data_IF_811877909389
#
_entry.id   IF_811877909389
#
_cell.length_a   1.000
_cell.length_b   1.000
_cell.length_c   1.000
_cell.angle_alpha   90.00
_cell.angle_beta   90.00
_cell.angle_gamma   90.00
#
_symmetry.space_group_name_H-M   'P 1'
#
loop_
_entity.id
_entity.type
_entity.pdbx_description
1 polymer ?
#
# COMPACT_ATOMS: atom_id res chain seq x y z
N UNK A 1 -14.87 -25.86 17.05
CA UNK A 1 -14.82 -24.58 16.66
C UNK A 1 -14.17 -24.29 15.65
N UNK A 2 -14.68 -23.65 14.05
CA UNK A 2 -13.72 -24.10 13.17
C UNK A 2 -13.29 -22.32 13.35
N UNK A 3 -12.39 -22.46 13.23
CA UNK A 3 -11.84 -20.95 13.09
C UNK A 3 -11.56 -20.53 11.83
N UNK A 4 -12.58 -19.41 11.61
CA UNK A 4 -12.42 -18.78 10.15
C UNK A 4 -11.15 -18.09 9.73
N UNK A 5 -10.22 -18.35 9.15
CA UNK A 5 -9.19 -17.93 8.48
C UNK A 5 -9.46 -16.83 8.27
N UNK A 6 -9.25 -15.35 8.95
CA UNK A 6 -9.26 -14.30 8.35
C UNK A 6 -8.43 -13.92 7.19
N UNK A 7 -8.78 -13.78 6.40
CA UNK A 7 -7.77 -13.74 4.71
C UNK A 7 -7.26 -12.04 4.74
N UNK A 8 -5.91 -12.35 5.92
CA UNK A 8 -5.28 -10.78 6.13
C UNK A 8 -4.35 -10.49 4.76
N UNK A 9 -4.76 -9.59 3.66
CA UNK A 9 -4.01 -9.12 2.58
C UNK A 9 -2.87 -7.83 3.19
N UNK A 10 -1.86 -8.63 2.33
CA UNK A 10 -0.79 -7.87 3.12
C UNK A 10 -0.54 -6.58 2.33
N UNK A 11 0.06 -5.22 2.62
CA UNK A 11 -0.10 -3.99 2.24
C UNK A 11 0.62 -4.24 0.63
N UNK A 12 0.99 -4.47 0.21
CA UNK A 12 1.88 -4.49 -1.05
C UNK A 12 0.42 -5.91 -2.53
N UNK A 13 -0.22 -6.70 -1.46
CA UNK A 13 -1.50 -7.44 -1.98
C UNK A 13 -2.65 -6.02 -2.27
N UNK A 14 -2.83 -5.08 -1.25
CA UNK A 14 -3.77 -4.83 -1.48
C UNK A 14 -3.61 -3.28 -2.95
N UNK A 15 -2.26 -2.79 -2.58
CA UNK A 15 -1.53 -2.00 -3.79
C UNK A 15 -1.81 -2.81 -5.00
N UNK A 16 -1.71 -4.02 -5.44
CA UNK A 16 -1.55 -4.52 -6.84
C UNK A 16 -3.48 -4.60 -6.79
N UNK A 17 -4.35 -5.18 -6.01
CA UNK A 17 -5.42 -5.53 -6.03
C UNK A 17 -5.93 -3.80 -6.18
N UNK A 18 -6.07 -2.66 -6.15
CA UNK A 18 -6.65 -1.30 -6.29
C UNK A 18 -6.19 -1.20 -8.01
N UNK A 19 -4.83 -1.27 -8.26
CA UNK A 19 -4.56 -1.13 -9.54
C UNK A 19 -5.32 -1.93 -10.92
N UNK A 20 -5.10 -3.44 -10.18
CA UNK A 20 -5.99 -4.30 -11.17
C UNK A 20 -7.49 -3.23 -11.50
N UNK A 21 -8.47 -3.75 -10.06
CA UNK A 21 -9.26 -3.42 -10.13
C UNK A 21 -9.84 -2.14 -11.19
N UNK A 22 -9.09 -1.12 -10.60
CA UNK A 22 -8.83 0.42 -11.41
C UNK A 22 -9.00 0.79 -12.89
N UNK A 23 -7.90 -0.46 -13.35
CA UNK A 23 -7.55 -0.54 -14.72
C UNK A 23 -9.28 -1.57 -15.49
N UNK A 24 -9.93 -2.46 -14.34
CA UNK A 24 -11.15 -3.42 -14.99
C UNK A 24 -12.02 -2.58 -14.84
N UNK A 25 -12.24 -1.91 -14.22
CA UNK A 25 -13.44 -0.82 -13.90
C UNK A 25 -13.19 -0.23 -15.29
N UNK A 26 -12.53 0.84 -15.26
CA UNK A 26 -12.51 1.62 -16.35
C UNK A 26 -12.65 1.31 -17.74
N UNK A 27 -11.63 -0.13 -18.27
CA UNK A 27 -12.30 -0.67 -19.38
C UNK A 27 -13.52 -1.37 -19.48
N UNK A 28 -14.07 -1.92 -18.48
CA UNK A 28 -15.12 -2.40 -18.58
C UNK A 28 -16.65 -1.00 -18.30
N UNK A 29 -16.47 -0.22 -17.61
CA UNK A 29 -17.14 0.74 -17.74
C UNK A 29 -17.52 1.48 -19.05
N UNK A 30 -16.50 2.02 -20.40
CA UNK A 30 -15.58 2.41 -21.53
C UNK A 30 -16.40 1.45 -22.07
N UNK A 31 -16.02 0.27 -22.42
CA UNK A 31 -16.18 -1.05 -23.37
C UNK A 31 -18.01 -0.46 -23.13
N UNK A 32 -18.79 -1.20 -21.61
CA UNK A 32 -20.10 -1.07 -21.35
C UNK A 32 -20.98 0.06 -22.43
N UNK A 33 -20.62 1.47 -21.78
CA UNK A 33 -21.48 2.26 -22.05
C UNK A 33 -20.64 2.99 -23.72
N UNK A 34 -20.21 2.06 -24.01
CA UNK A 34 -19.35 2.69 -25.56
C UNK A 34 -20.52 1.80 -26.61
N UNK A 35 -21.15 0.56 -25.90
CA UNK A 35 -22.07 0.00 -26.90
C UNK A 35 -23.64 0.63 -26.43
N UNK A 36 -23.66 0.41 -25.32
CA UNK A 36 -24.73 0.73 -24.89
C UNK A 36 -25.40 2.54 -25.48
N UNK A 37 -24.49 3.51 -25.36
CA UNK A 37 -24.46 4.83 -26.03
C UNK A 37 -24.52 4.60 -27.72
N UNK A 38 -24.45 3.71 -28.11
CA UNK A 38 -23.73 3.60 -29.52
C UNK A 38 -22.72 4.54 -29.81
N UNK A 39 -21.76 4.83 -28.98
CA UNK A 39 -20.39 5.65 -29.14
C UNK A 39 -19.10 4.74 -29.71
N UNK A 40 -18.63 4.89 -30.81
CA UNK A 40 -17.98 4.49 -31.41
C UNK A 40 -16.32 4.26 -30.65
N UNK A 41 -16.24 5.89 -30.53
CA UNK A 41 -14.79 6.26 -29.64
C UNK A 41 -14.96 5.45 -28.19
N UNK A 42 -15.84 5.13 -27.49
CA UNK A 42 -15.23 4.54 -26.56
C UNK A 42 -14.79 3.31 -26.80
N UNK A 43 -15.98 2.73 -27.40
CA UNK A 43 -15.35 0.76 -28.04
C UNK A 43 -14.00 0.93 -28.71
N UNK A 44 -13.98 1.78 -29.23
CA UNK A 44 -12.64 1.28 -30.52
C UNK A 44 -11.46 1.88 -29.29
N UNK A 45 -11.75 2.65 -28.30
CA UNK A 45 -10.72 3.08 -27.19
C UNK A 45 -10.32 1.33 -25.99
N UNK A 46 -11.50 1.24 -25.64
CA UNK A 46 -11.09 -0.41 -24.68
C UNK A 46 -10.95 -1.65 -26.05
N UNK A 47 -11.51 -1.46 -27.10
CA UNK A 47 -11.45 -2.79 -27.71
C UNK A 47 -10.10 -3.09 -28.81
N UNK A 48 -9.38 -1.59 -28.69
CA UNK A 48 -8.26 -1.76 -29.91
C UNK A 48 -6.94 -2.08 -28.74
N UNK A 49 -6.12 -2.91 -28.78
CA UNK A 49 -5.32 -3.37 -27.92
C UNK A 49 -4.06 -2.35 -28.05
N UNK A 50 -3.65 -1.35 -28.75
CA UNK A 50 -2.77 -0.88 -28.54
C UNK A 50 -2.67 0.28 -28.22
N UNK A 51 -4.27 0.95 -28.10
CA UNK A 51 -4.61 2.32 -28.27
C UNK A 51 -5.12 2.14 -26.33
N UNK A 52 -5.80 0.65 -25.76
CA UNK A 52 -6.04 0.29 -24.53
C UNK A 52 -4.89 0.31 -23.68
N UNK A 53 -4.14 -0.53 -24.60
CA UNK A 53 -2.73 -0.14 -23.27
C UNK A 53 -1.86 0.96 -22.70
N UNK A 54 -2.19 1.72 -23.77
CA UNK A 54 -1.11 3.41 -23.31
C UNK A 54 -2.15 3.84 -22.66
N UNK A 55 -4.03 3.82 -22.89
CA UNK A 55 -4.58 4.29 -21.58
C UNK A 55 -4.30 3.93 -20.25
N UNK A 56 -4.05 2.84 -20.47
CA UNK A 56 -4.00 1.74 -19.09
C UNK A 56 -2.39 2.28 -18.48
N UNK A 57 -1.10 2.59 -19.27
CA UNK A 57 -0.38 2.98 -18.79
C UNK A 57 -0.10 4.34 -18.25
N UNK A 58 -1.09 5.35 -19.34
CA UNK A 58 -1.42 6.61 -17.94
C UNK A 58 -2.04 6.35 -17.31
N UNK A 59 -2.79 6.01 -16.99
CA UNK A 59 -3.73 5.65 -16.19
C UNK A 59 -3.03 5.19 -14.72
N UNK A 60 -2.20 4.31 -14.97
CA UNK A 60 -1.59 4.09 -13.58
C UNK A 60 -0.16 4.82 -13.29
N UNK A 61 0.43 5.14 -13.93
CA UNK A 61 1.23 6.33 -14.12
C UNK A 61 0.82 7.39 -13.77
N UNK A 62 0.09 8.11 -13.68
CA UNK A 62 -0.76 9.22 -13.22
C UNK A 62 -1.38 8.70 -11.74
N UNK A 63 -1.96 7.68 -11.79
CA UNK A 63 -2.32 7.32 -10.42
C UNK A 63 -1.33 6.76 -9.43
N UNK A 64 -0.20 6.72 -9.76
CA UNK A 64 1.20 6.34 -9.11
C UNK A 64 1.64 7.96 -8.44
N UNK A 65 1.39 8.90 -9.45
CA UNK A 65 1.91 10.13 -8.92
C UNK A 65 0.91 10.57 -7.73
N UNK A 66 -0.54 10.36 -8.49
CA UNK A 66 -0.75 11.57 -7.17
C UNK A 66 -1.49 10.31 -6.28
N UNK A 67 -0.54 9.60 -6.34
CA UNK A 67 -1.00 8.52 -5.11
C UNK A 67 -1.94 7.81 -4.44
N UNK A 68 -3.06 7.52 -5.88
CA UNK A 68 -3.98 6.78 -5.48
C UNK A 68 -4.03 5.08 -4.92
N UNK A 69 -2.53 4.51 -4.64
CA UNK A 69 -2.12 3.76 -4.24
C UNK A 69 -1.87 3.69 -3.03
N UNK A 70 -1.54 5.26 -2.23
CA UNK A 70 -1.07 5.05 -0.74
C UNK A 70 -2.49 4.63 -0.14
N UNK A 71 -2.35 3.25 0.31
CA UNK A 71 -3.16 2.65 1.48
C UNK A 71 -4.33 4.05 2.48
N UNK A 72 -3.56 5.30 2.95
CA UNK A 72 -3.86 6.23 3.68
C UNK A 72 -4.98 6.98 2.93
N UNK A 73 -4.55 7.21 1.95
CA UNK A 73 -5.09 8.04 1.12
C UNK A 73 -6.25 7.28 0.14
N UNK A 74 -6.27 5.95 0.08
CA UNK A 74 -7.36 5.05 -0.24
C UNK A 74 -8.53 4.67 0.52
N UNK A 75 -8.07 5.00 1.74
CA UNK A 75 -9.22 4.91 2.86
C UNK A 75 -10.09 6.03 3.20
N UNK A 76 -9.29 7.19 2.87
CA UNK A 76 -9.94 8.74 3.07
C UNK A 76 -11.13 9.21 1.78
N UNK A 77 -12.33 9.04 2.00
CA UNK A 77 -13.23 9.44 0.96
C UNK A 77 -12.88 10.63 0.14
N UNK A 78 -12.35 12.02 1.01
CA UNK A 78 -12.31 13.27 0.18
C UNK A 78 -11.21 13.07 -0.07
N UNK A 79 -9.95 12.96 0.10
CA UNK A 79 -8.82 12.59 -0.76
C UNK A 79 -8.99 11.66 -1.86
N UNK A 80 -9.77 10.43 -1.19
CA UNK A 80 -10.07 9.11 -3.00
C UNK A 80 -11.22 10.36 -4.08
N UNK A 81 -11.50 11.21 -3.77
CA UNK A 81 -12.59 12.39 -4.55
C UNK A 81 -11.58 13.29 -5.09
N UNK A 82 -11.00 14.06 -4.22
CA UNK A 82 -9.80 14.90 -4.84
C UNK A 82 -8.86 14.39 -5.61
N UNK A 83 -8.01 13.13 -5.40
CA UNK A 83 -6.94 12.38 -6.43
C UNK A 83 -7.88 11.81 -7.55
N UNK A 84 -9.06 11.22 -7.37
CA UNK A 84 -9.90 10.51 -8.48
C UNK A 84 -9.96 11.95 -9.87
N UNK A 85 -10.45 13.28 -9.19
CA UNK A 85 -10.88 13.90 -10.19
C UNK A 85 -9.44 14.67 -11.02
N UNK A 86 -8.42 14.86 -10.37
CA UNK A 86 -7.09 14.92 -10.64
C UNK A 86 -6.55 14.41 -11.76
N UNK A 87 -6.43 13.05 -11.34
CA UNK A 87 -6.02 11.52 -12.18
C UNK A 87 -6.52 11.17 -13.48
N UNK A 88 -8.24 11.47 -12.97
CA UNK A 88 -8.93 11.09 -14.33
C UNK A 88 -8.61 12.30 -15.22
N UNK A 89 -8.43 13.71 -14.66
CA UNK A 89 -8.46 14.78 -15.13
C UNK A 89 -7.59 15.26 -16.73
N UNK A 90 -6.31 14.57 -16.12
CA UNK A 90 -4.56 14.51 -16.53
C UNK A 90 -4.52 13.12 -17.02
N UNK A 91 -5.16 12.18 -16.79
CA UNK A 91 -5.17 11.17 -18.18
C UNK A 91 -6.26 10.90 -18.87
N UNK A 92 -6.99 11.92 -18.94
CA UNK A 92 -7.63 11.79 -20.33
C UNK A 92 -7.47 13.01 -21.24
N UNK A 93 -6.48 14.38 -20.36
CA UNK A 93 -6.28 15.32 -20.88
C UNK A 93 -4.70 14.39 -21.70
N UNK A 94 -3.85 14.04 -21.09
CA UNK A 94 -2.74 13.53 -22.05
C UNK A 94 -3.01 12.11 -22.93
N UNK A 95 -4.07 11.96 -22.89
CA UNK A 95 -4.44 10.65 -23.72
C UNK A 95 -5.14 11.16 -24.95
N UNK A 96 -6.13 12.29 -24.91
CA UNK A 96 -6.69 12.62 -26.15
C UNK A 96 -5.14 14.04 -26.73
N UNK A 97 -4.39 14.21 -25.92
CA UNK A 97 -3.62 15.15 -26.69
C UNK A 97 -2.16 14.71 -27.41
N UNK A 98 -2.07 13.18 -27.03
CA UNK A 98 -1.17 12.37 -27.31
C UNK A 98 -1.26 12.29 -28.80
N UNK A 99 -0.98 12.83 -30.05
CA UNK A 99 -1.04 12.64 -31.39
C UNK A 99 0.20 11.17 -32.26
N UNK A 100 -0.46 10.50 -32.85
CA UNK A 100 -0.45 9.57 -33.50
C UNK A 100 -0.23 8.13 -32.44
N UNK A 101 -0.24 8.32 -31.52
CA UNK A 101 -0.49 6.95 -30.34
C UNK A 101 -1.77 6.38 -30.06
N UNK A 102 -2.82 7.28 -30.31
CA UNK A 102 -4.18 7.48 -29.73
C UNK A 102 -5.10 7.45 -31.02
N UNK A 103 -6.24 7.23 -30.62
CA UNK A 103 -6.97 7.46 -31.67
C UNK A 103 -7.56 8.83 -32.18
N UNK A 104 -7.50 8.89 -33.43
CA UNK A 104 -8.00 10.44 -33.66
C UNK A 104 -9.71 11.00 -32.70
N UNK A 105 -9.11 12.31 -32.59
CA UNK A 105 -10.07 12.89 -31.42
C UNK A 105 -11.43 13.19 -32.14
N UNK A 106 -12.43 12.72 -31.35
CA UNK A 106 -13.89 12.61 -31.74
C UNK A 106 -14.17 13.81 -32.22
N UNK A 107 -14.97 14.08 -33.59
CA UNK A 107 -15.58 15.45 -34.03
C UNK A 107 -16.70 15.84 -32.84
N UNK A 108 -17.25 14.95 -32.18
CA UNK A 108 -18.27 15.56 -31.26
C UNK A 108 -17.89 15.84 -30.11
N UNK A 109 -17.46 17.05 -29.61
CA UNK A 109 -17.41 17.18 -27.96
C UNK A 109 -18.38 16.80 -26.91
N UNK A 110 -19.53 15.72 -27.36
CA UNK A 110 -20.14 15.38 -26.23
C UNK A 110 -19.44 13.88 -26.11
N UNK A 111 -18.71 13.30 -27.13
CA UNK A 111 -18.46 11.87 -26.66
C UNK A 111 -17.13 12.17 -26.12
N UNK A 112 -16.29 13.54 -25.99
CA UNK A 112 -15.30 13.93 -25.38
C UNK A 112 -15.69 14.05 -23.63
N UNK A 113 -16.52 14.74 -24.00
CA UNK A 113 -17.17 14.93 -22.20
C UNK A 113 -17.76 13.91 -21.96
N UNK A 114 -18.51 12.25 -23.18
CA UNK A 114 -18.78 11.48 -22.22
C UNK A 114 -17.79 10.38 -21.71
N UNK A 115 -16.46 10.60 -22.26
CA UNK A 115 -15.42 9.69 -22.18
C UNK A 115 -14.94 9.85 -20.75
N UNK A 116 -14.40 11.52 -20.68
CA UNK A 116 -14.18 12.15 -19.46
C UNK A 116 -15.28 11.66 -18.22
N UNK A 117 -16.76 11.75 -18.39
CA UNK A 117 -17.45 11.16 -17.17
C UNK A 117 -17.84 9.96 -17.13
N UNK A 118 -17.37 9.05 -17.83
CA UNK A 118 -17.86 7.25 -17.70
C UNK A 118 -16.45 6.86 -17.26
N UNK A 119 -14.95 7.71 -17.79
CA UNK A 119 -13.72 7.35 -16.85
C UNK A 119 -14.19 7.88 -15.34
N UNK A 120 -14.50 9.02 -15.25
CA UNK A 120 -14.99 9.62 -13.74
C UNK A 120 -15.55 8.39 -12.81
N UNK A 121 -16.60 8.39 -13.20
CA UNK A 121 -17.58 8.03 -12.90
C UNK A 121 -17.22 5.96 -12.31
N UNK A 122 -16.80 5.42 -13.43
CA UNK A 122 -16.18 3.89 -13.40
C UNK A 122 -15.57 3.82 -12.26
N UNK A 123 -14.42 4.74 -12.21
CA UNK A 123 -13.10 4.65 -11.05
C UNK A 123 -13.42 4.84 -9.74
N UNK A 124 -14.42 6.63 -9.75
CA UNK A 124 -14.62 6.89 -8.50
C UNK A 124 -15.75 5.96 -7.59
N UNK A 125 -16.85 4.93 -8.56
CA UNK A 125 -17.37 4.43 -8.04
C UNK A 125 -16.82 3.23 -7.27
N UNK A 126 -15.66 2.73 -8.38
CA UNK A 126 -15.32 1.52 -7.82
C UNK A 126 -14.12 2.02 -6.35
N UNK A 127 -13.47 3.14 -6.38
CA UNK A 127 -12.73 3.48 -5.26
C UNK A 127 -13.56 3.80 -3.95
N UNK A 128 -14.60 4.25 -4.13
CA UNK A 128 -15.45 4.22 -3.14
C UNK A 128 -16.25 3.01 -2.49
N UNK A 129 -16.70 2.31 -3.59
CA UNK A 129 -16.97 1.11 -3.20
C UNK A 129 -15.68 0.25 -2.23
N UNK A 130 -14.28 0.44 -2.46
CA UNK A 130 -12.95 -0.10 -1.91
C UNK A 130 -13.68 0.70 -0.41
N UNK A 131 -13.51 1.79 -0.58
CA UNK A 131 -13.56 2.53 1.17
C UNK A 131 -14.43 2.38 2.09
N UNK A 132 -15.47 1.91 1.44
CA UNK A 132 -16.85 1.58 1.80
C UNK A 132 -16.60 0.33 2.35
N UNK A 133 -16.23 -0.83 2.02
CA UNK A 133 -16.37 -1.72 1.96
C UNK A 133 -14.94 -2.45 2.28
N UNK A 134 -13.95 -2.31 1.50
CA UNK A 134 -12.57 -3.31 1.72
C UNK A 134 -11.71 -1.96 2.99
N UNK A 135 -11.86 -0.79 2.53
CA UNK A 135 -10.95 0.05 3.62
C UNK A 135 -11.95 0.32 5.56
N UNK A 136 -12.73 -0.79 5.76
CA UNK A 136 -13.55 -0.43 6.80
C UNK A 136 -13.04 -1.31 7.70
N UNK A 137 -13.43 -1.28 8.98
CA UNK A 137 -12.91 -1.93 10.57
C UNK A 137 -12.39 -3.23 10.31
N UNK A 138 -12.30 -3.94 9.37
CA UNK A 138 -11.72 -5.61 8.83
C UNK A 138 -10.55 -5.56 8.52
N UNK A 139 -10.31 -4.18 8.06
CA UNK A 139 -8.14 -4.57 8.09
C UNK A 139 -7.35 -3.48 9.04
N UNK A 140 -7.97 -3.15 10.10
CA UNK A 140 -7.48 -2.30 11.29
C UNK A 140 -6.16 -3.10 11.30
N UNK A 141 -5.07 -2.98 11.08
CA UNK A 141 -3.63 -2.96 11.89
C UNK A 141 -3.44 -3.50 13.38
N UNK A 142 -3.32 -4.07 13.86
CA UNK A 142 -3.62 -3.96 15.35
C UNK A 142 -2.63 -4.56 15.86
N UNK A 143 -1.40 -3.46 16.57
CA UNK A 143 0.04 -3.29 17.15
C UNK A 143 -0.25 -3.80 18.67
N UNK A 144 0.33 -4.32 19.05
CA UNK A 144 1.13 -4.74 20.89
C UNK A 144 2.45 -3.61 20.88
N UNK A 145 2.60 -2.89 21.90
CA UNK A 145 4.01 -2.36 21.74
C UNK A 145 4.30 -2.45 23.00
N UNK A 146 6.06 -2.30 22.98
CA UNK A 146 6.46 -3.52 24.09
C UNK A 146 7.84 -1.72 24.65
N UNK A 147 7.55 -1.55 25.84
CA UNK A 147 7.83 -0.78 26.08
C UNK A 147 7.48 -0.45 28.25
N UNK A 148 8.77 1.15 28.45
CA UNK A 148 8.45 1.03 29.40
C UNK A 148 6.93 1.72 29.78
N UNK A 149 6.62 1.70 31.35
CA UNK A 149 5.23 2.21 31.83
C UNK A 149 5.48 3.57 31.32
N UNK A 150 6.07 4.40 31.82
CA UNK A 150 5.99 6.13 31.41
C UNK A 150 5.50 6.98 29.95
N UNK A 151 6.36 5.47 29.61
CA UNK A 151 6.64 5.84 28.00
C UNK A 151 5.43 5.47 27.43
N UNK A 152 4.21 4.61 27.94
CA UNK A 152 3.12 4.23 26.87
C UNK A 152 2.14 5.07 26.19
N UNK A 153 1.96 6.14 26.94
CA UNK A 153 0.98 7.74 27.37
C UNK A 153 1.47 8.06 25.61
N UNK A 154 3.07 8.82 25.93
CA UNK A 154 3.61 9.40 25.23
C UNK A 154 3.25 8.60 23.71
N UNK A 155 3.95 7.08 23.42
CA UNK A 155 4.38 6.47 22.38
C UNK A 155 2.93 6.33 21.53
N UNK A 156 1.48 5.81 22.42
CA UNK A 156 0.26 5.46 21.74
C UNK A 156 -0.24 6.91 21.41
N UNK A 157 -0.09 8.10 22.40
CA UNK A 157 -0.50 9.15 21.57
C UNK A 157 0.13 9.96 20.11
N UNK A 158 1.46 9.40 20.14
CA UNK A 158 1.92 9.83 18.64
C UNK A 158 2.09 8.68 17.62
N UNK A 159 1.23 7.51 18.01
CA UNK A 159 0.47 7.03 17.07
C UNK A 159 -0.93 7.27 16.66
N UNK A 160 -1.60 7.45 17.92
CA UNK A 160 -2.94 7.10 17.73
C UNK A 160 -3.98 8.22 16.78
N UNK A 161 -3.89 9.12 16.65
CA UNK A 161 -4.52 10.12 15.90
C UNK A 161 -3.55 10.14 14.02
N UNK A 162 -2.86 9.20 14.00
CA UNK A 162 -1.97 9.25 12.58
C UNK A 162 -2.87 8.47 11.75
N UNK A 163 -3.15 7.34 11.76
CA UNK A 163 -3.96 6.12 10.91
C UNK A 163 -5.01 5.40 11.61
N UNK A 164 -5.90 5.82 11.28
CA UNK A 164 -7.61 5.64 11.78
C UNK A 164 -7.42 3.74 11.76
N UNK A 165 -6.62 3.46 10.93
CA UNK A 165 -6.48 1.43 10.76
C UNK A 165 -5.23 1.31 11.36
N UNK A 166 -4.78 1.92 12.30
CA UNK A 166 -3.65 1.34 13.25
C UNK A 166 -3.89 1.72 14.37
N UNK A 167 -4.23 0.52 14.78
CA UNK A 167 -5.09 0.38 16.80
C UNK A 167 -3.87 -0.47 17.48
N UNK A 168 -3.45 -0.11 18.47
CA UNK A 168 -2.42 -0.61 19.80
C UNK A 168 -3.70 -1.30 20.71
N UNK A 169 -3.18 -2.38 20.46
CA UNK A 169 -4.66 -3.52 21.52
C UNK A 169 -3.94 -3.56 22.40
N UNK A 170 -2.62 -3.77 23.08
CA UNK A 170 -2.17 -3.94 24.29
C UNK A 170 -0.07 -3.65 23.96
N UNK A 171 -0.12 -3.39 25.51
CA UNK A 171 1.13 -3.08 25.61
C UNK A 171 1.89 -4.35 26.80
N UNK A 172 3.48 -4.65 26.32
CA UNK A 172 4.38 -5.30 27.07
C UNK A 172 5.24 -4.60 28.15
N UNK A 173 4.71 -4.44 29.10
CA UNK A 173 6.22 -3.61 30.20
C UNK A 173 7.52 -3.96 30.00
N UNK A 174 8.55 -3.52 30.14
CA UNK A 174 9.96 -3.46 29.83
C UNK A 174 10.13 -3.57 31.21
N UNK A 175 10.12 -2.29 32.03
CA UNK A 175 10.71 -2.59 33.39
C UNK A 175 10.31 -3.39 34.33
N UNK A 176 11.65 -3.73 35.30
CA UNK A 176 11.63 -4.85 36.46
C UNK A 176 10.95 -5.13 37.26
N UNK A 177 10.40 -4.04 37.79
CA UNK A 177 9.45 -4.37 38.95
C UNK A 177 7.91 -4.38 38.16
N UNK A 178 7.57 -5.57 38.74
CA UNK A 178 6.25 -6.23 38.60
C UNK A 178 5.15 -5.41 39.66
N UNK A 179 4.91 -4.10 39.69
CA UNK A 179 3.66 -3.59 40.34
C UNK A 179 2.46 -3.72 39.48
N UNK A 180 1.31 -3.94 40.16
CA UNK A 180 -0.19 -3.98 39.94
C UNK A 180 -0.24 -2.68 39.14
N UNK A 181 0.15 -2.83 38.00
CA UNK A 181 -0.21 -1.54 36.67
C UNK A 181 -1.90 -1.50 36.42
N UNK A 182 -2.39 -1.24 36.89
CA UNK A 182 -4.21 -1.03 36.08
C UNK A 182 -3.82 -0.70 34.34
N UNK A 183 -5.31 -1.37 33.59
CA UNK A 183 -4.98 -1.18 32.23
C UNK A 183 -4.43 0.14 31.99
N UNK A 184 -4.08 0.60 30.91
CA UNK A 184 -4.43 2.28 30.24
C UNK A 184 -5.14 2.87 29.30
N UNK A 185 -5.62 3.06 29.59
CA UNK A 185 -7.26 3.58 29.28
C UNK A 185 -7.83 2.28 28.55
N UNK A 186 -7.79 1.99 27.25
CA UNK A 186 -7.98 1.17 26.45
C UNK A 186 -7.46 0.19 26.12
N UNK A 187 -6.01 0.11 26.48
CA UNK A 187 -4.69 -0.41 25.71
C UNK A 187 -4.48 -1.68 27.41
N UNK A 188 -4.72 -3.17 26.60
CA UNK A 188 -4.64 -3.91 28.03
C UNK A 188 -3.27 -4.10 27.98
N UNK A 189 -2.65 -4.43 29.63
CA UNK A 189 -1.55 -5.10 29.61
C UNK A 189 -1.26 -6.37 29.46
N UNK A 190 -0.55 -6.43 28.90
CA UNK A 190 0.07 -8.13 28.54
C UNK A 190 1.31 -8.54 29.46
N UNK A 191 0.96 -9.66 30.22
CA UNK A 191 2.52 -10.58 30.70
C UNK A 191 3.82 -10.92 29.79
N UNK A 192 4.30 -10.82 30.12
CA UNK A 192 5.63 -11.60 29.21
C UNK A 192 5.31 -12.69 28.63
N UNK A 193 4.90 -13.45 29.45
CA UNK A 193 4.87 -15.01 29.06
C UNK A 193 3.81 -15.37 28.16
N UNK A 194 3.25 -14.33 28.44
CA UNK A 194 1.53 -14.48 27.42
C UNK A 194 1.94 -14.07 25.89
N UNK A 195 2.66 -13.45 25.76
CA UNK A 195 2.73 -12.45 24.81
C UNK A 195 2.70 -13.57 23.35
N UNK A 196 3.50 -14.69 23.57
CA UNK A 196 2.85 -15.28 22.03
C UNK A 196 1.72 -16.21 21.60
N UNK A 197 1.53 -16.37 22.86
CA UNK A 197 -0.28 -16.91 22.62
C UNK A 197 -1.52 -15.07 22.47
N UNK A 198 -1.58 -14.61 23.24
CA UNK A 198 -2.06 -13.15 22.97
C UNK A 198 -2.03 -12.70 21.39
N UNK A 199 -0.74 -12.81 20.44
CA UNK A 199 -0.56 -12.52 19.42
C UNK A 199 -1.27 -13.09 18.42
N UNK A 200 -1.37 -14.47 18.92
CA UNK A 200 -1.47 -15.94 17.67
C UNK A 200 -3.30 -15.75 18.31
N UNK A 201 -4.12 -15.46 19.51
CA UNK A 201 -5.45 -15.41 19.76
C UNK A 201 -6.16 -13.97 19.41
N UNK A 202 -5.30 -13.04 19.11
CA UNK A 202 -6.28 -11.82 18.23
C UNK A 202 -5.76 -11.04 17.07
N UNK A 203 -4.77 -12.23 16.52
CA UNK A 203 -4.87 -11.77 14.96
C UNK A 203 -3.62 -10.16 15.35
N UNK A 204 -2.81 -10.47 16.22
CA UNK A 204 -1.63 -9.41 16.09
C UNK A 204 -0.96 -9.50 14.65
N UNK A 205 -0.56 -7.92 13.85
CA UNK A 205 -0.28 -7.88 12.65
C UNK A 205 1.49 -7.46 12.62
N UNK A 206 1.53 -6.27 14.03
CA UNK A 206 2.79 -5.91 14.26
C UNK A 206 2.91 -5.60 15.96
N UNK A 207 4.34 -5.75 15.93
CA UNK A 207 5.09 -5.52 16.97
C UNK A 207 5.90 -4.77 17.10
N UNK A 208 5.47 -3.59 17.85
CA UNK A 208 5.97 -2.70 17.88
C UNK A 208 7.07 -2.09 19.64
N UNK A 209 8.63 -1.91 18.91
CA UNK A 209 9.28 -2.11 20.61
C UNK A 209 9.70 -0.77 20.56
N UNK A 210 9.53 -0.09 21.61
CA UNK A 210 9.55 1.58 21.69
C UNK A 210 10.51 1.39 23.18
N UNK A 211 11.19 0.46 23.51
CA UNK A 211 11.59 0.75 24.99
C UNK A 211 13.37 1.07 24.74
N UNK A 212 13.71 1.98 25.82
CA UNK A 212 14.87 2.89 24.92
C UNK A 212 16.27 2.23 25.99
N UNK A 213 15.94 1.27 26.64
CA UNK A 213 16.82 0.28 26.97
C UNK A 213 17.31 -1.18 26.88
N UNK A 214 17.69 -1.58 26.33
CA UNK A 214 18.33 -3.28 26.03
C UNK A 214 17.91 -3.79 27.32
N UNK A 215 18.21 -3.25 28.23
CA UNK A 215 18.12 -4.20 29.51
C UNK A 215 16.75 -4.53 30.21
N UNK A 216 16.21 -4.05 29.45
CA UNK A 216 14.09 -4.11 29.68
C UNK A 216 13.89 -5.07 28.72
N UNK A 217 14.53 -5.97 27.85
CA UNK A 217 13.99 -7.20 26.70
C UNK A 217 15.03 -7.97 27.41
N UNK A 218 14.59 -9.10 28.83
CA UNK A 218 14.84 -10.08 28.68
C UNK A 218 14.93 -11.19 28.16
N UNK A 219 16.14 -12.22 28.51
CA UNK A 219 16.33 -13.06 27.38
C UNK A 219 15.19 -13.89 27.16
N UNK A 220 13.87 -14.61 27.76
CA UNK A 220 12.77 -14.97 27.43
C UNK A 220 12.16 -14.30 26.27
N UNK A 221 11.96 -12.73 26.96
CA UNK A 221 10.92 -11.77 26.11
C UNK A 221 11.73 -11.94 24.64
N UNK A 222 12.81 -11.82 24.88
CA UNK A 222 13.39 -12.06 23.14
C UNK A 222 13.30 -13.19 22.41
N UNK A 223 13.60 -14.39 22.85
CA UNK A 223 13.01 -15.23 22.31
C UNK A 223 11.74 -15.86 22.04
N UNK A 224 11.08 -14.96 22.49
CA UNK A 224 9.65 -15.41 21.92
C UNK A 224 9.12 -14.20 20.74
N UNK A 225 9.83 -13.08 20.81
CA UNK A 225 10.11 -11.97 19.74
C UNK A 225 10.73 -12.77 18.56
N UNK A 226 11.77 -13.81 18.76
CA UNK A 226 12.51 -14.68 17.66
C UNK A 226 11.51 -15.52 16.96
N UNK A 227 10.92 -16.19 18.00
CA UNK A 227 9.77 -17.21 17.58
C UNK A 227 8.23 -16.42 16.69
N UNK A 228 8.23 -15.28 17.15
CA UNK A 228 6.93 -14.39 16.06
C UNK A 228 7.47 -13.75 15.28
N UNK A 229 8.56 -13.33 15.09
CA UNK A 229 9.37 -13.04 14.06
C UNK A 229 9.56 -14.28 12.41
N UNK A 230 10.18 -15.61 13.79
CA UNK A 230 9.84 -16.89 12.72
C UNK A 230 8.94 -17.45 12.42
N UNK A 231 7.54 -16.82 12.96
CA UNK A 231 6.14 -17.53 12.58
C UNK A 231 5.46 -16.26 11.48
N UNK A 232 6.23 -15.14 11.20
CA UNK A 232 5.56 -14.06 10.23
C UNK A 232 5.30 -12.84 10.83
N UNK A 233 5.36 -12.84 12.03
CA UNK A 233 5.04 -11.68 12.63
C UNK A 233 6.03 -10.23 12.13
N UNK A 234 5.21 -9.08 11.90
CA UNK A 234 6.45 -8.03 11.44
C UNK A 234 6.82 -7.59 13.22
N UNK A 235 7.74 -7.18 13.31
CA UNK A 235 8.48 -6.36 14.46
C UNK A 235 9.16 -5.32 13.98
N UNK A 236 9.04 -4.00 14.45
CA UNK A 236 9.77 -2.20 13.68
C UNK A 236 9.66 -2.18 15.42
N UNK A 237 10.65 -0.73 15.14
CA UNK A 237 11.18 0.16 16.00
C UNK A 237 10.11 0.81 16.35
N UNK A 238 9.81 1.83 17.03
CA UNK A 238 8.75 2.53 17.18
C UNK A 238 9.02 4.01 16.54
N UNK A 239 10.10 4.34 16.09
CA UNK A 239 11.16 5.71 15.72
C UNK A 239 10.40 4.80 13.83
N UNK A 240 11.07 3.45 13.18
CA UNK A 240 10.45 3.19 11.67
C UNK A 240 8.86 3.22 12.04
N UNK A 241 7.98 2.94 12.61
CA UNK A 241 6.63 2.98 12.56
C UNK A 241 5.86 4.29 12.30
N UNK A 242 6.57 5.27 13.22
CA UNK A 242 6.19 6.54 13.08
C UNK A 242 6.42 7.36 12.03
N UNK A 243 7.93 7.20 11.64
CA UNK A 243 8.32 7.51 10.42
C UNK A 243 8.00 7.33 9.43
N UNK A 244 7.44 5.88 8.96
CA UNK A 244 6.41 5.36 8.34
C UNK A 244 4.94 5.51 7.66
N UNK A 245 4.86 6.04 9.25
CA UNK A 245 3.10 6.62 9.29
C UNK A 245 3.14 8.42 9.32
N UNK A 246 3.76 8.69 9.75
CA UNK A 246 4.13 10.53 10.02
C UNK A 246 4.46 10.98 8.87
N UNK A 247 5.85 10.78 8.15
CA UNK A 247 6.40 11.29 7.08
C UNK A 247 7.56 12.13 7.84
N UNK A 248 7.74 11.87 9.47
CA UNK A 248 8.38 12.59 10.16
C UNK A 248 9.75 12.32 11.09
N UNK A 249 10.41 12.71 11.79
CA UNK A 249 12.02 11.85 11.97
C UNK A 249 11.32 12.03 13.36
N UNK A 250 11.36 11.08 14.07
CA UNK A 250 10.97 11.46 15.72
C UNK A 250 12.65 11.89 16.19
N UNK A 251 13.33 13.16 16.34
CA UNK A 251 14.55 13.49 16.63
C UNK A 251 15.15 13.10 18.12
N UNK A 252 13.45 13.18 19.53
CA UNK A 252 13.75 12.76 20.58
C UNK A 252 13.97 11.65 20.84
N UNK A 253 13.71 10.22 19.60
CA UNK A 253 14.03 9.07 19.44
C UNK A 253 14.86 8.62 19.08
N UNK A 254 15.97 9.16 18.22
CA UNK A 254 17.21 8.89 17.54
C UNK A 254 17.85 7.89 18.34
N UNK A 255 18.63 8.33 19.55
CA UNK A 255 19.47 8.21 20.54
C UNK A 255 19.53 6.61 21.01
N UNK A 256 18.86 5.39 20.38
CA UNK A 256 18.45 4.36 21.10
C UNK A 256 19.73 3.46 20.57
N UNK A 257 20.29 2.47 21.49
CA UNK A 257 21.53 1.81 21.16
C UNK A 257 20.83 0.12 20.54
N UNK A 258 18.95 0.17 20.88
CA UNK A 258 18.60 -1.17 20.29
C UNK A 258 18.54 -1.49 18.79
N UNK A 259 18.96 -0.33 17.95
CA UNK A 259 19.09 -1.00 16.52
C UNK A 259 20.48 -1.43 16.39
N UNK A 260 21.20 -2.08 16.75
CA UNK A 260 22.36 -2.48 16.76
C UNK A 260 21.86 -4.06 16.96
N UNK A 261 21.41 -4.42 17.97
CA UNK A 261 21.06 -5.79 18.64
C UNK A 261 20.22 -6.46 18.01
N UNK A 262 18.84 -6.31 17.71
CA UNK A 262 17.98 -6.66 16.96
C UNK A 262 17.48 -6.72 15.64
N UNK A 263 17.80 -8.51 14.96
CA UNK A 263 17.62 -8.30 13.67
C UNK A 263 16.13 -8.14 13.19
N UNK A 264 15.97 -6.95 12.87
CA UNK A 264 14.04 -6.05 12.44
C UNK A 264 13.83 -7.14 11.15
N UNK A 265 12.22 -7.50 10.98
CA UNK A 265 12.29 -8.24 10.04
C UNK A 265 12.80 -7.72 8.68
N UNK A 266 13.24 -7.78 8.20
CA UNK A 266 13.63 -7.65 6.93
C UNK A 266 12.42 -7.85 6.28
N UNK A 267 11.74 -6.67 5.50
CA UNK A 267 10.31 -6.63 5.24
C UNK A 267 10.00 -7.79 4.33
N UNK A 268 9.21 -8.34 4.76
CA UNK A 268 8.48 -9.70 4.62
C UNK A 268 8.12 -9.65 3.24
N UNK A 269 9.14 -10.72 2.29
CA UNK A 269 9.42 -10.40 0.94
C UNK A 269 8.35 -11.28 0.23
N UNK A 270 7.23 -10.00 0.04
CA UNK A 270 5.99 -10.57 -0.59
C UNK A 270 5.94 -10.75 -1.73
N UNK A 271 5.86 -12.20 -2.02
CA UNK A 271 6.66 -13.30 -3.21
C UNK A 271 5.99 -12.67 -4.39
N UNK A 272 4.72 -12.15 -3.75
CA UNK A 272 3.87 -11.10 -5.27
C UNK A 272 4.47 -9.98 -5.73
N UNK A 273 4.87 -8.86 -4.74
CA UNK A 273 5.73 -8.17 -5.21
C UNK A 273 7.17 -8.28 -5.73
N UNK A 274 7.72 -9.32 -5.32
CA UNK A 274 9.14 -10.03 -6.07
C UNK A 274 9.01 -10.48 -6.83
N UNK A 275 7.77 -11.10 -7.39
CA UNK A 275 7.20 -11.60 -8.85
C UNK A 275 6.84 -10.55 -9.86
N UNK A 276 6.61 -9.51 -9.30
CA UNK A 276 5.90 -8.28 -9.79
C UNK A 276 7.07 -7.70 -10.36
N UNK A 277 7.80 -7.16 -9.56
CA UNK A 277 9.38 -6.46 -9.99
C UNK A 277 9.86 -7.71 -10.91
N UNK A 278 10.17 -8.57 -10.97
CA UNK A 278 10.55 -9.75 -12.14
C UNK A 278 10.24 -9.45 -12.85
N UNK A 279 8.51 -10.03 -13.12
CA UNK A 279 7.75 -9.44 -14.82
C UNK A 279 8.45 -8.18 -14.88
N UNK A 280 8.13 -7.27 -14.56
CA UNK A 280 8.58 -5.83 -14.80
C UNK A 280 10.33 -5.97 -15.35
N UNK A 281 11.32 -6.46 -14.59
CA UNK A 281 12.67 -6.13 -14.93
C UNK A 281 12.38 -6.92 -16.42
N UNK A 282 11.62 -8.60 -16.56
CA UNK A 282 11.93 -9.08 -17.87
C UNK A 282 11.73 -8.25 -18.91
N UNK A 283 10.24 -7.66 -18.99
CA UNK A 283 9.57 -6.80 -19.89
C UNK A 283 10.53 -5.78 -19.99
N UNK A 284 11.14 -5.02 -19.19
CA UNK A 284 12.05 -4.10 -19.97
C UNK A 284 13.09 -4.05 -19.88
N UNK A 285 13.77 -5.25 -19.79
CA UNK A 285 14.61 -5.84 -20.51
C UNK A 285 14.91 -6.35 -21.98
N UNK A 286 13.54 -7.30 -22.26
CA UNK A 286 13.11 -7.55 -23.55
C UNK A 286 13.04 -6.15 -23.88
N UNK A 287 12.25 -4.92 -24.08
CA UNK A 287 12.67 -4.20 -24.98
C UNK A 287 13.62 -3.45 -25.37
N UNK A 288 15.21 -3.40 -24.37
CA UNK A 288 15.78 -3.04 -24.11
C UNK A 288 16.72 -3.45 -25.11
N UNK A 289 16.81 -4.85 -25.37
CA UNK A 289 17.45 -5.64 -26.19
C UNK A 289 16.85 -5.67 -27.17
N UNK A 290 15.02 -5.87 -27.47
CA UNK A 290 14.96 -5.37 -28.67
C UNK A 290 15.73 -4.05 -29.79
N UNK A 291 15.44 -2.75 -28.85
CA UNK A 291 15.84 -1.67 -29.34
C UNK A 291 17.55 -2.02 -29.62
N UNK A 292 18.37 -2.67 -28.34
CA UNK A 292 19.53 -2.66 -29.24
C UNK A 292 19.79 -3.31 -30.38
N UNK A 293 18.91 -4.36 -30.25
CA UNK A 293 19.28 -5.34 -32.05
C UNK A 293 19.06 -4.24 -32.81
N UNK A 294 17.84 -3.11 -32.99
CA UNK A 294 17.88 -2.48 -34.25
C UNK A 294 18.78 -1.75 -34.50
N UNK A 295 19.18 -1.21 -33.12
CA UNK A 295 20.57 -0.22 -33.41
C UNK A 295 21.99 -0.72 -33.72
N UNK A 296 22.13 -1.86 -33.37
CA UNK A 296 23.43 -2.74 -33.45
C UNK A 296 23.88 -2.43 -34.95
N UNK A 297 22.87 -2.86 -36.02
CA UNK A 297 23.51 -2.83 -37.19
C UNK A 297 23.61 -1.53 -37.80
N UNK A 298 23.11 0.22 -37.11
CA UNK A 298 23.78 0.80 -37.13
C UNK A 298 24.32 1.90 -36.78
N UNK A 299 25.01 0.77 -35.66
CA UNK A 299 26.19 1.43 -34.73
C UNK A 299 27.88 0.65 -35.73
N UNK A 300 27.39 -0.87 -36.18
CA UNK A 300 28.47 -1.32 -36.74
C UNK A 300 28.49 -0.55 -38.45
N UNK A 301 27.61 0.16 -38.74
CA UNK A 301 27.60 0.32 -40.22
C UNK A 301 28.61 1.91 -39.93
N UNK A 302 27.97 2.38 -39.34
CA UNK A 302 28.53 3.88 -38.37
C UNK A 302 30.54 3.94 -37.85
N UNK A 303 30.51 2.32 -37.72
CA UNK A 303 32.28 2.11 -36.88
C UNK A 303 33.09 1.55 -38.32
N UNK A 304 32.07 1.46 -39.40
CA UNK A 304 33.22 0.76 -40.95
C UNK A 304 33.56 1.78 -41.71
N UNK A 305 32.69 3.09 -41.35
CA UNK A 305 33.20 4.39 -42.15
C UNK A 305 34.29 5.39 -41.18
#
# INVERSE_FOLDING_TARGET
MSTKKKIHFEISERKIILRFFDVFFVLVGLYSVGIICNQEYLTVVASTPFWTILLVVYLVFFATIFEMYNLQVASNQFLVLKNTIITVSTTVFVYLFTPFFTPEMPSNRLQVLLFFMVFFITLFSWRMFYVLFLASNRFVQKAILICNKEQVQELILGLENIDPHYEIVGFVNTDSIEETVSDYHYVKRIKRDDLFSFVKENGISEIVIGSQKTEGITLELYQQLLHLLESGNIIREYTQVYESKTQRIPIQYMSRDFYRFFPFSRSNQNKLYLLTVRVFEIVISLLGLAVGLVLLPLILVGNAI
#
